data_IF_738917153624
#
_entry.id   IF_738917153624
#
_cell.length_a   1.000
_cell.length_b   1.000
_cell.length_c   1.000
_cell.angle_alpha   90.00
_cell.angle_beta   90.00
_cell.angle_gamma   90.00
#
_symmetry.space_group_name_H-M   'P 1'
#
loop_
_entity.id
_entity.type
_entity.pdbx_description
1 polymer ?
#
# COMPACT_ATOMS: atom_id res chain seq x y z
N UNK A 1 6.20 -44.01 -5.66
CA UNK A 1 5.26 -43.05 -6.11
C UNK A 1 4.99 -41.57 -5.93
N UNK A 2 5.26 -40.96 -6.56
CA UNK A 2 6.02 -39.43 -7.07
C UNK A 2 4.55 -38.73 -6.92
N UNK A 3 4.58 -37.92 -5.55
CA UNK A 3 2.98 -37.07 -5.96
C UNK A 3 3.33 -35.99 -6.25
N UNK A 4 2.69 -35.57 -7.48
CA UNK A 4 2.71 -35.03 -8.71
C UNK A 4 2.32 -33.29 -7.67
N UNK A 5 3.23 -32.57 -7.45
CA UNK A 5 3.24 -31.15 -6.91
C UNK A 5 2.09 -30.12 -7.98
N UNK A 6 0.90 -30.59 -7.77
CA UNK A 6 -0.08 -29.38 -8.41
C UNK A 6 0.66 -27.87 -8.55
N UNK A 7 1.46 -27.42 -9.54
CA UNK A 7 1.67 -26.09 -9.90
C UNK A 7 0.29 -25.70 -10.57
N UNK A 8 -0.11 -25.12 -9.62
CA UNK A 8 -1.57 -24.29 -10.03
C UNK A 8 -0.70 -22.98 -10.58
N UNK A 9 -0.54 -22.63 -11.75
CA UNK A 9 -0.24 -21.26 -12.75
C UNK A 9 -1.59 -20.23 -12.00
N UNK A 10 -0.93 -19.59 -10.90
CA UNK A 10 -1.92 -18.42 -10.71
C UNK A 10 -2.11 -17.43 -11.55
N UNK A 11 -2.55 -17.19 -11.99
CA UNK A 11 -3.17 -16.09 -13.53
C UNK A 11 -3.00 -15.08 -12.34
N UNK A 12 -2.08 -14.04 -12.63
CA UNK A 12 -1.62 -12.76 -12.12
C UNK A 12 -2.67 -11.80 -12.55
N UNK A 13 -3.75 -11.26 -12.29
CA UNK A 13 -4.52 -10.04 -12.68
C UNK A 13 -4.12 -8.63 -12.49
N UNK A 14 -3.54 -8.24 -13.43
CA UNK A 14 -3.34 -6.58 -12.97
C UNK A 14 -3.90 -5.94 -13.84
N UNK A 15 -4.56 -5.11 -13.60
CA UNK A 15 -5.86 -4.13 -13.83
C UNK A 15 -4.94 -2.92 -13.89
N UNK A 16 -5.07 -2.03 -15.28
CA UNK A 16 -4.99 -0.20 -15.46
C UNK A 16 -5.83 0.22 -15.96
N UNK A 17 -5.40 0.89 -14.91
CA UNK A 17 -6.44 2.18 -15.50
C UNK A 17 -6.24 3.81 -15.69
N UNK A 18 -6.60 4.07 -16.79
CA UNK A 18 -5.87 5.51 -17.44
C UNK A 18 -6.81 6.50 -17.07
N UNK A 19 -6.88 8.02 -16.14
CA UNK A 19 -7.55 8.66 -16.14
C UNK A 19 -7.32 9.90 -16.50
N UNK A 20 -8.11 11.39 -16.26
CA UNK A 20 -7.49 12.78 -17.50
C UNK A 20 -6.59 13.13 -16.61
N UNK A 21 -6.65 12.96 -14.91
CA UNK A 21 -6.09 13.17 -13.98
C UNK A 21 -5.93 13.02 -12.90
N UNK A 22 -4.84 13.52 -11.90
CA UNK A 22 -4.59 12.98 -10.46
C UNK A 22 -6.39 12.62 -9.93
N UNK A 23 -6.81 13.13 -9.68
CA UNK A 23 -8.08 13.59 -9.04
C UNK A 23 -9.01 12.63 -9.91
N UNK A 24 -9.16 12.21 -10.96
CA UNK A 24 -10.33 10.73 -11.74
C UNK A 24 -9.59 9.38 -11.12
N UNK A 25 -8.16 9.64 -11.16
CA UNK A 25 -7.44 8.65 -10.89
C UNK A 25 -7.64 7.99 -9.11
N UNK A 26 -7.85 9.16 -8.61
CA UNK A 26 -8.01 8.65 -7.13
C UNK A 26 -9.83 8.55 -6.85
N UNK A 27 -10.58 9.40 -7.50
CA UNK A 27 -11.81 8.79 -7.89
C UNK A 27 -12.18 7.07 -7.91
N UNK A 28 -11.46 6.71 -9.16
CA UNK A 28 -11.70 5.19 -9.28
C UNK A 28 -10.77 4.29 -8.35
N UNK A 29 -10.15 4.81 -7.69
CA UNK A 29 -9.47 3.97 -6.70
C UNK A 29 -10.46 3.97 -5.72
N UNK A 30 -10.71 5.07 -5.20
CA UNK A 30 -11.65 5.01 -4.10
C UNK A 30 -13.37 4.39 -4.48
N UNK A 31 -13.51 4.65 -6.10
CA UNK A 31 -15.06 3.66 -5.72
C UNK A 31 -14.73 1.94 -5.81
N UNK A 32 -13.20 1.85 -6.56
CA UNK A 32 -13.23 0.36 -6.35
C UNK A 32 -13.24 -0.12 -4.77
N UNK A 33 -12.29 0.49 -4.23
CA UNK A 33 -12.49 0.76 -2.43
C UNK A 33 -13.63 0.39 -2.08
N UNK A 34 -14.62 1.25 -1.80
CA UNK A 34 -15.89 1.44 -1.92
C UNK A 34 -16.99 0.12 -2.27
N UNK A 35 -17.26 -0.30 -3.42
CA UNK A 35 -17.25 -1.53 -3.69
C UNK A 35 -16.83 -2.81 -2.84
N UNK A 36 -15.41 -3.28 -2.86
CA UNK A 36 -15.02 -4.07 -1.81
C UNK A 36 -15.36 -3.95 -0.45
N UNK A 37 -15.72 -3.03 -0.37
CA UNK A 37 -16.09 -2.39 1.45
C UNK A 37 -17.45 -3.20 1.88
N UNK A 38 -18.06 -2.71 0.78
CA UNK A 38 -19.82 -2.80 0.81
C UNK A 38 -20.17 -4.38 0.16
N UNK A 39 -18.98 -5.26 -0.42
CA UNK A 39 -19.30 -6.70 -0.35
C UNK A 39 -18.79 -7.24 0.58
N UNK A 40 -17.94 -7.04 1.49
CA UNK A 40 -17.80 -7.58 2.47
C UNK A 40 -19.02 -7.44 3.79
N UNK A 41 -19.39 -7.18 3.99
CA UNK A 41 -21.08 -6.50 4.62
C UNK A 41 -20.79 -6.10 6.20
N UNK A 42 -20.74 -7.19 7.12
CA UNK A 42 -21.19 -6.95 8.65
C UNK A 42 -19.56 -7.38 9.08
N UNK A 43 -18.79 -7.63 7.85
CA UNK A 43 -17.85 -8.59 8.41
C UNK A 43 -15.74 -6.91 8.41
N UNK A 44 -15.30 -7.16 9.36
CA UNK A 44 -13.97 -6.08 9.80
C UNK A 44 -13.53 -6.11 7.65
N UNK A 45 -12.90 -4.85 7.77
CA UNK A 45 -12.25 -4.82 6.47
C UNK A 45 -11.11 -4.74 6.65
N UNK A 46 -10.23 -5.14 6.58
CA UNK A 46 -8.53 -4.75 6.73
C UNK A 46 -8.08 -4.14 5.66
N UNK A 47 -7.54 -2.94 6.24
CA UNK A 47 -7.23 -1.98 5.10
C UNK A 47 -5.69 -1.35 5.31
N UNK A 48 -4.79 -1.45 4.57
CA UNK A 48 -3.47 -1.10 5.24
C UNK A 48 -2.95 0.06 3.64
N UNK A 49 -2.40 1.53 4.73
CA UNK A 49 -2.60 2.31 3.89
C UNK A 49 -0.65 2.97 3.79
N UNK A 50 -0.67 3.79 2.75
CA UNK A 50 0.64 4.31 2.46
C UNK A 50 0.28 5.95 3.22
N UNK A 51 1.41 6.37 3.53
CA UNK A 51 1.95 7.66 3.58
C UNK A 51 2.12 8.74 2.00
N UNK A 52 2.73 9.97 2.26
CA UNK A 52 3.00 11.12 1.31
C UNK A 52 1.83 11.35 0.47
N UNK A 53 2.49 12.52 -0.07
CA UNK A 53 1.24 13.63 -1.24
C UNK A 53 0.07 12.85 -2.00
N UNK A 54 0.46 11.87 -2.34
CA UNK A 54 -0.98 11.02 -2.72
C UNK A 54 -1.61 10.78 -2.39
N UNK A 55 -1.57 9.90 -0.97
CA UNK A 55 -2.22 9.46 0.35
C UNK A 55 -3.24 10.40 0.77
N UNK A 56 -2.19 11.83 1.09
CA UNK A 56 -3.18 13.31 1.57
C UNK A 56 -4.29 13.44 0.66
N UNK A 57 -3.74 13.70 -0.99
CA UNK A 57 -4.58 14.01 -2.08
C UNK A 57 -5.95 12.84 -1.39
N UNK A 58 -5.70 11.75 -1.37
CA UNK A 58 -6.42 10.97 -1.24
C UNK A 58 -7.34 10.70 -0.11
N UNK A 59 -6.57 11.33 0.92
CA UNK A 59 -7.49 11.66 2.50
C UNK A 59 -8.70 12.53 2.07
N UNK A 60 -8.40 13.76 1.30
CA UNK A 60 -8.80 14.71 1.53
C UNK A 60 -10.27 14.88 0.88
N UNK A 61 -9.68 13.86 -0.47
CA UNK A 61 -10.78 13.49 -1.66
C UNK A 61 -11.87 12.17 -0.97
N UNK A 62 -11.48 11.29 0.47
CA UNK A 62 -12.31 10.65 1.18
C UNK A 62 -13.14 11.41 2.01
N UNK A 63 -12.72 12.53 2.52
CA UNK A 63 -13.80 13.03 3.42
C UNK A 63 -14.53 13.86 2.60
N UNK A 64 -14.23 14.60 1.54
CA UNK A 64 -15.08 15.72 0.95
C UNK A 64 -16.04 14.64 -0.06
N UNK A 65 -15.88 13.85 -0.51
CA UNK A 65 -16.46 12.99 -1.32
C UNK A 65 -17.07 11.60 -1.26
N UNK A 66 -16.59 10.90 -0.03
CA UNK A 66 -16.76 9.56 0.07
C UNK A 66 -16.81 9.39 1.95
N UNK A 67 -17.48 10.07 2.27
CA UNK A 67 -17.87 10.18 3.55
C UNK A 67 -19.28 9.59 4.29
N UNK A 68 -19.98 9.56 2.80
CA UNK A 68 -21.54 8.84 3.17
C UNK A 68 -21.02 7.31 2.35
N UNK A 69 -20.07 7.49 1.21
CA UNK A 69 -20.16 6.31 0.30
C UNK A 69 -19.36 5.32 0.51
N UNK A 70 -18.70 5.16 2.05
CA UNK A 70 -17.77 3.96 1.95
C UNK A 70 -18.12 3.97 3.71
N UNK A 71 -18.55 2.54 4.50
CA UNK A 71 -18.55 2.76 5.35
C UNK A 71 -17.58 2.39 6.48
N UNK A 72 -17.11 3.30 6.73
CA UNK A 72 -15.82 3.78 7.71
C UNK A 72 -15.92 2.99 8.81
N UNK A 73 -16.87 2.62 9.51
CA UNK A 73 -16.74 2.29 11.11
C UNK A 73 -16.78 0.64 10.72
N UNK A 74 -16.84 0.28 9.37
CA UNK A 74 -15.81 -1.48 9.22
C UNK A 74 -14.94 -2.06 9.26
N UNK A 75 -13.87 -0.65 8.55
CA UNK A 75 -12.80 -0.42 8.06
C UNK A 75 -11.70 -0.78 9.85
N UNK A 76 -10.67 -1.51 9.53
CA UNK A 76 -9.51 -1.35 10.25
C UNK A 76 -8.44 -0.88 9.65
N UNK A 77 -8.02 0.14 10.04
CA UNK A 77 -6.94 1.32 9.24
C UNK A 77 -5.39 0.64 9.83
N UNK A 78 -4.59 -0.11 8.98
CA UNK A 78 -3.60 -0.58 9.25
C UNK A 78 -1.79 0.58 8.42
N UNK A 79 -0.71 0.41 8.59
CA UNK A 79 -0.21 1.49 7.86
C UNK A 79 1.09 0.10 6.91
N UNK A 80 1.70 0.94 6.10
CA UNK A 80 2.12 -0.24 5.27
C UNK A 80 4.19 0.14 5.37
N UNK A 81 3.72 1.14 5.88
CA UNK A 81 4.98 1.84 6.32
C UNK A 81 5.15 3.08 7.69
N UNK A 82 5.73 3.31 8.46
CA UNK A 82 5.54 4.66 9.43
C UNK A 82 7.29 5.10 9.13
N UNK A 83 7.61 5.95 9.13
CA UNK A 83 8.62 7.62 10.28
C UNK A 83 9.00 6.76 11.40
N UNK A 84 10.21 6.44 11.49
CA UNK A 84 10.29 6.67 12.98
C UNK A 84 10.69 7.89 13.67
N UNK A 85 9.41 8.56 13.83
CA UNK A 85 9.00 10.24 14.42
C UNK A 85 7.96 9.86 15.08
N UNK A 86 7.45 10.50 16.21
CA UNK A 86 6.58 11.05 16.81
C UNK A 86 5.49 11.36 15.87
N UNK A 87 4.28 10.69 16.41
CA UNK A 87 2.83 11.06 15.57
C UNK A 87 2.97 12.27 15.29
N UNK A 88 3.07 13.19 15.81
CA UNK A 88 2.87 14.88 15.70
C UNK A 88 3.86 15.57 14.68
N UNK A 89 4.99 14.91 14.29
CA UNK A 89 6.17 15.37 13.53
C UNK A 89 5.61 15.33 12.01
N UNK A 90 5.71 16.49 11.14
CA UNK A 90 5.39 16.32 9.88
C UNK A 90 5.54 15.80 8.35
N UNK A 91 6.45 14.51 9.38
CA UNK A 91 6.81 13.39 8.26
C UNK A 91 5.43 12.30 8.78
N UNK A 92 5.00 12.12 9.49
CA UNK A 92 4.26 11.07 10.48
C UNK A 92 3.27 10.74 9.36
N UNK A 93 3.18 9.01 8.64
CA UNK A 93 1.90 9.02 7.94
C UNK A 93 0.77 8.59 9.13
N UNK A 94 0.61 8.42 10.10
CA UNK A 94 0.16 7.88 11.04
C UNK A 94 -0.79 9.79 11.05
N UNK A 95 0.20 11.02 11.76
CA UNK A 95 -0.41 11.93 11.47
C UNK A 95 -1.41 12.74 10.42
N UNK A 96 -0.37 12.71 9.44
CA UNK A 96 -1.21 13.20 7.84
C UNK A 96 -2.59 12.63 8.04
N UNK A 97 -2.55 11.03 8.44
CA UNK A 97 -4.23 10.18 7.74
C UNK A 97 -4.96 11.50 9.36
N UNK A 98 -4.34 11.20 10.76
CA UNK A 98 -5.17 11.41 11.63
C UNK A 98 -5.58 13.29 11.25
N UNK A 99 -4.85 14.18 10.89
CA UNK A 99 -5.63 15.14 10.90
C UNK A 99 -6.32 15.36 9.20
N UNK A 100 -6.69 14.79 8.47
CA UNK A 100 -6.97 14.54 7.03
C UNK A 100 -8.01 13.78 7.20
N UNK A 101 -8.24 12.37 7.62
CA UNK A 101 -9.14 11.49 7.48
C UNK A 101 -10.20 11.10 8.60
N UNK A 102 -9.11 10.37 9.83
CA UNK A 102 -9.67 9.71 11.09
C UNK A 102 -10.21 11.01 11.78
N UNK A 103 -9.57 12.42 12.06
CA UNK A 103 -10.29 13.01 12.72
C UNK A 103 -11.55 14.00 12.15
N UNK A 104 -11.57 14.48 10.34
CA UNK A 104 -12.96 15.01 10.02
C UNK A 104 -13.75 13.62 9.91
N UNK A 105 -13.77 12.26 9.54
CA UNK A 105 -14.96 11.15 9.99
C UNK A 105 -15.31 10.51 11.31
N UNK A 106 -14.64 11.56 12.37
CA UNK A 106 -15.07 10.64 13.57
C UNK A 106 -14.45 9.06 13.70
N UNK A 107 -13.43 8.39 13.16
CA UNK A 107 -12.74 7.04 12.75
C UNK A 107 -12.54 6.38 14.52
N UNK A 108 -13.56 5.79 15.08
CA UNK A 108 -13.24 5.55 16.27
C UNK A 108 -11.93 5.01 16.52
N UNK A 109 -10.74 5.39 17.51
CA UNK A 109 -9.36 4.99 17.81
C UNK A 109 -8.77 3.52 18.12
N UNK A 110 -10.20 2.80 18.39
CA UNK A 110 -9.84 0.73 18.33
C UNK A 110 -9.83 0.95 16.93
N UNK A 111 -10.27 1.73 15.66
CA UNK A 111 -10.34 1.28 14.21
C UNK A 111 -8.80 1.09 13.69
N UNK A 112 -7.72 1.90 14.60
CA UNK A 112 -6.74 2.56 14.13
C UNK A 112 -5.75 1.88 14.44
N UNK A 113 -4.88 0.84 14.09
CA UNK A 113 -3.43 0.11 13.96
C UNK A 113 -2.58 0.78 13.69
N UNK A 114 -1.51 1.36 14.43
CA UNK A 114 -0.52 2.64 13.94
C UNK A 114 0.67 1.33 14.25
N UNK A 115 1.42 2.14 13.35
CA UNK A 115 3.23 1.95 13.65
C UNK A 115 3.21 2.98 14.98
N UNK A 116 4.13 2.63 16.17
CA UNK A 116 4.19 3.50 16.90
C UNK A 116 6.14 4.08 16.43
N UNK A 117 5.91 4.76 15.14
CA UNK A 117 7.32 5.47 15.14
C UNK A 117 8.36 6.13 15.78
N UNK A 118 7.51 6.81 17.17
CA UNK A 118 8.20 7.34 18.25
C UNK A 118 9.21 6.04 19.20
N UNK A 119 8.83 5.09 18.60
CA UNK A 119 9.59 3.54 19.57
C UNK A 119 10.49 3.23 19.09
N UNK A 120 11.32 2.12 19.63
CA UNK A 120 12.74 1.89 19.25
C UNK A 120 11.78 1.04 17.49
N UNK A 121 12.61 1.19 16.72
CA UNK A 121 12.73 0.47 15.36
C UNK A 121 12.46 -0.67 15.36
N UNK A 122 13.51 -1.42 15.74
CA UNK A 122 13.46 -2.73 15.85
C UNK A 122 12.09 -3.51 16.80
N UNK A 123 11.88 -3.13 17.82
CA UNK A 123 11.41 -3.69 18.95
C UNK A 123 10.13 -3.17 18.59
N UNK A 124 9.41 -2.16 17.85
CA UNK A 124 8.40 -1.65 16.91
C UNK A 124 7.86 -2.36 15.77
N UNK A 125 8.91 -2.78 15.21
CA UNK A 125 8.76 -4.04 13.75
C UNK A 125 8.44 -5.42 14.50
N UNK A 126 8.63 -5.55 15.61
CA UNK A 126 8.13 -7.18 16.07
C UNK A 126 6.70 -7.02 16.64
N UNK A 127 7.07 -5.63 18.00
CA UNK A 127 5.22 -5.49 18.18
C UNK A 127 4.43 -5.56 17.18
N UNK A 128 4.45 -4.45 15.95
CA UNK A 128 3.24 -4.45 15.11
C UNK A 128 3.47 -5.66 13.94
N UNK A 129 4.17 -6.78 14.03
CA UNK A 129 3.86 -7.81 13.41
C UNK A 129 3.47 -9.08 13.69
N UNK A 130 3.79 -8.75 15.27
CA UNK A 130 2.42 -9.69 16.51
C UNK A 130 1.14 -9.06 16.56
N UNK A 131 0.60 -7.78 16.28
CA UNK A 131 -0.32 -7.07 16.23
C UNK A 131 -1.01 -7.99 15.22
N UNK A 132 0.00 -7.49 14.01
CA UNK A 132 -1.28 -7.93 12.61
C UNK A 132 -1.32 -9.20 12.54
N UNK A 133 -0.71 -10.11 13.03
CA UNK A 133 -0.61 -11.59 13.16
C UNK A 133 -1.68 -11.88 13.76
N UNK A 134 -2.35 -11.37 14.88
CA UNK A 134 -2.97 -11.84 16.17
C UNK A 134 -4.57 -11.38 15.56
N UNK A 135 -4.76 -10.57 14.82
CA UNK A 135 -6.05 -9.20 14.54
C UNK A 135 -6.26 -9.93 13.34
N UNK A 136 -5.11 -10.02 12.11
CA UNK A 136 -5.29 -10.62 10.33
C UNK A 136 -6.06 -12.25 10.26
N UNK A 137 -7.12 -12.39 9.60
CA UNK A 137 -7.29 -13.81 9.18
C UNK A 137 -6.11 -13.88 8.17
N UNK A 138 -5.56 -15.56 7.98
CA UNK A 138 -4.29 -15.71 7.75
C UNK A 138 -4.76 -16.46 6.37
N UNK A 139 -3.67 -16.62 5.16
CA UNK A 139 -3.48 -17.39 4.30
C UNK A 139 -2.41 -17.88 4.00
N UNK A 140 -2.56 -19.49 4.08
CA UNK A 140 -1.27 -19.88 3.68
C UNK A 140 -0.12 -19.42 5.33
N UNK A 141 -0.81 -19.48 6.46
CA UNK A 141 -0.01 -18.94 7.36
C UNK A 141 0.41 -17.81 7.25
N UNK A 142 0.38 -17.04 6.98
CA UNK A 142 0.50 -15.71 6.56
C UNK A 142 -0.44 -14.49 6.97
N UNK A 143 -0.96 -13.45 7.33
CA UNK A 143 -1.67 -12.67 7.60
C UNK A 143 -2.28 -12.27 6.49
N UNK A 144 -3.76 -11.89 6.22
CA UNK A 144 -3.97 -11.36 5.02
C UNK A 144 -4.93 -10.13 4.82
N UNK A 145 -4.62 -8.68 4.33
CA UNK A 145 -5.74 -7.95 4.58
C UNK A 145 -6.09 -7.96 3.20
N UNK A 146 -7.31 -7.41 3.48
CA UNK A 146 -8.38 -6.71 2.29
C UNK A 146 -7.94 -6.37 0.88
N UNK A 147 -7.49 -5.21 1.39
CA UNK A 147 -7.11 -3.86 0.80
C UNK A 147 -5.27 -3.69 1.10
N UNK A 148 -4.45 -3.77 0.40
CA UNK A 148 -3.21 -2.78 0.84
C UNK A 148 -2.75 -1.30 -0.27
N UNK A 149 -2.93 -0.10 0.01
CA UNK A 149 -2.74 1.12 -1.01
C UNK A 149 -1.50 1.10 -0.78
N UNK A 150 -0.94 1.18 -2.04
CA UNK A 150 0.43 1.06 -2.55
C UNK A 150 1.16 2.54 -2.63
N UNK A 151 2.14 3.43 -2.49
CA UNK A 151 2.88 4.21 -3.10
C UNK A 151 4.01 3.87 -4.27
N UNK A 152 4.64 4.53 -5.56
CA UNK A 152 5.79 4.27 -6.11
C UNK A 152 6.31 5.43 -5.72
N UNK A 153 7.41 5.28 -5.30
CA UNK A 153 8.32 6.42 -5.56
C UNK A 153 8.76 6.55 -6.81
N UNK A 154 9.65 8.03 -7.11
CA UNK A 154 10.68 8.03 -8.04
C UNK A 154 11.45 7.29 -8.52
N UNK A 155 12.29 6.27 -7.44
CA UNK A 155 13.10 5.82 -7.65
C UNK A 155 12.40 4.09 -7.49
N UNK A 156 11.42 4.08 -8.42
CA UNK A 156 10.53 2.60 -7.88
C UNK A 156 10.26 2.01 -6.71
N UNK A 157 10.79 2.60 -5.45
CA UNK A 157 10.52 1.80 -4.59
C UNK A 157 8.83 1.87 -4.10
N UNK A 158 8.54 0.85 -3.23
CA UNK A 158 7.19 1.19 -2.68
C UNK A 158 7.10 0.71 -1.30
N UNK A 159 6.08 0.90 -0.41
CA UNK A 159 6.63 1.17 1.36
C UNK A 159 7.43 1.95 1.68
N UNK A 160 8.51 1.56 2.73
CA UNK A 160 9.99 1.70 2.73
C UNK A 160 10.64 0.86 2.04
N UNK A 161 10.48 -0.16 1.16
CA UNK A 161 11.21 -1.00 0.93
C UNK A 161 11.90 -0.24 -0.51
N UNK A 162 13.19 0.35 -0.38
CA UNK A 162 14.47 0.81 -1.74
C UNK A 162 14.97 -0.29 -2.47
N UNK A 163 15.15 0.56 -3.78
CA UNK A 163 16.17 -0.64 -4.46
C UNK A 163 17.44 -1.59 -4.01
N UNK A 164 18.01 -0.58 -3.13
CA UNK A 164 19.62 -1.04 -2.08
C UNK A 164 19.19 -1.89 -1.22
N UNK A 165 17.50 -2.10 -0.79
CA UNK A 165 16.79 -2.83 0.31
C UNK A 165 15.68 -3.95 -0.32
N UNK A 166 16.18 -3.97 -1.99
CA UNK A 166 15.03 -5.23 -2.23
C UNK A 166 15.13 -6.93 -1.57
N UNK A 167 16.13 -6.85 -0.90
CA UNK A 167 16.05 -8.03 -0.35
C UNK A 167 14.67 -8.53 0.62
N UNK A 168 14.56 -6.95 0.67
CA UNK A 168 13.11 -7.23 1.91
C UNK A 168 11.85 -7.51 1.45
N UNK A 169 12.03 -7.71 -0.27
CA UNK A 169 10.73 -8.30 -1.19
C UNK A 169 10.80 -9.87 -0.73
N UNK A 170 11.50 -10.41 -0.11
CA UNK A 170 12.16 -12.56 0.12
C UNK A 170 12.04 -12.04 1.71
N UNK A 171 11.96 -11.45 2.62
CA UNK A 171 12.19 -11.46 4.22
C UNK A 171 10.92 -12.22 4.72
N UNK A 172 10.83 -13.06 5.20
CA UNK A 172 10.36 -13.82 6.03
C UNK A 172 9.65 -13.26 7.67
N UNK A 173 9.99 -11.61 7.93
CA UNK A 173 9.50 -11.01 8.75
C UNK A 173 8.29 -10.15 8.31
N UNK A 174 6.82 -10.14 8.63
CA UNK A 174 6.06 -9.38 8.30
C UNK A 174 6.33 -7.68 8.01
N UNK A 175 7.25 -7.01 9.13
CA UNK A 175 7.91 -5.65 9.01
C UNK A 175 9.03 -5.99 8.97
N UNK A 176 9.98 -5.01 9.01
CA UNK A 176 11.64 -4.69 9.46
C UNK A 176 11.70 -3.43 9.30
N UNK A 177 13.02 -3.16 9.60
CA UNK A 177 13.51 -2.02 9.72
C UNK A 177 14.21 -1.52 8.14
N UNK A 178 14.29 -0.58 7.79
CA UNK A 178 14.64 0.61 6.89
C UNK A 178 15.07 1.50 6.77
N UNK A 179 15.93 2.34 5.74
CA UNK A 179 16.40 3.29 6.12
C UNK A 179 16.48 3.92 4.76
N UNK A 180 15.84 5.33 4.73
CA UNK A 180 15.83 6.23 3.38
C UNK A 180 17.25 6.42 2.62
N UNK A 181 17.47 6.00 1.77
CA UNK A 181 19.09 6.28 1.25
C UNK A 181 19.75 7.32 0.96
N UNK A 182 18.56 8.79 0.47
CA UNK A 182 19.10 9.84 0.71
C UNK A 182 19.65 10.57 2.40
N UNK A 183 18.82 10.59 3.56
CA UNK A 183 18.25 10.93 4.78
C UNK A 183 18.72 10.20 5.48
N UNK A 184 19.20 8.80 5.39
CA UNK A 184 19.47 7.80 6.93
C UNK A 184 18.43 7.39 7.72
N UNK A 185 16.91 8.35 7.73
CA UNK A 185 15.74 7.81 7.71
C UNK A 185 15.36 6.70 8.23
N UNK A 186 15.53 6.88 9.29
CA UNK A 186 14.53 5.18 9.89
C UNK A 186 13.34 5.04 9.44
N UNK A 187 12.81 3.58 9.23
CA UNK A 187 11.52 3.47 8.48
C UNK A 187 11.37 2.20 9.26
N UNK A 188 9.38 2.05 9.43
CA UNK A 188 9.28 0.40 9.78
C UNK A 188 8.45 0.08 8.76
N UNK A 189 8.76 -0.87 7.42
CA UNK A 189 8.08 -1.18 6.55
C UNK A 189 7.47 -2.82 6.48
N UNK A 190 6.29 -2.86 5.71
CA UNK A 190 5.75 -4.31 5.43
C UNK A 190 6.57 -5.07 4.54
N UNK A 191 6.96 -6.39 4.37
CA UNK A 191 7.67 -6.89 3.87
C UNK A 191 6.93 -7.52 2.32
N UNK A 192 8.06 -8.00 1.56
CA UNK A 192 7.60 -8.39 0.01
C UNK A 192 6.17 -9.46 0.31
N UNK A 193 6.16 -10.47 1.22
CA UNK A 193 5.40 -11.65 1.41
C UNK A 193 4.24 -11.23 1.87
N UNK A 194 4.18 -10.26 2.56
CA UNK A 194 2.79 -9.39 3.95
C UNK A 194 2.15 -8.71 2.71
N UNK A 195 3.04 -7.97 2.05
CA UNK A 195 2.19 -7.50 0.37
C UNK A 195 1.82 -8.19 -0.38
N UNK A 196 2.23 -9.27 -0.83
CA UNK A 196 1.91 -10.27 -2.31
C UNK A 196 0.73 -10.90 -1.56
N UNK A 197 0.72 -11.00 -0.22
CA UNK A 197 -0.31 -11.92 0.14
C UNK A 197 -2.01 -11.14 0.72
N UNK A 198 -2.25 -9.78 0.13
CA UNK A 198 -3.36 -9.05 0.11
C UNK A 198 -4.31 -9.60 -0.74
N UNK A 199 -5.32 -9.32 -0.47
CA UNK A 199 -6.84 -9.98 -1.22
C UNK A 199 -6.45 -8.96 -2.92
N UNK A 200 -6.48 -7.62 -2.26
CA UNK A 200 -6.27 -6.63 -3.31
C UNK A 200 -5.10 -5.98 -3.05
N UNK A 201 -4.41 -5.29 -4.42
CA UNK A 201 -3.15 -4.07 -4.02
C UNK A 201 -3.51 -3.05 -4.93
N UNK A 202 -3.96 -1.80 -4.64
CA UNK A 202 -4.02 -0.75 -5.00
C UNK A 202 -2.90 0.01 -4.79
N UNK A 203 -2.50 0.59 -6.35
CA UNK A 203 -1.30 1.41 -6.69
C UNK A 203 -1.45 2.56 -7.71
N UNK A 204 -2.01 3.63 -6.80
CA UNK A 204 -1.77 5.06 -7.72
C UNK A 204 0.11 4.98 -8.04
N UNK A 205 0.34 5.52 -9.34
CA UNK A 205 1.50 6.23 -9.91
C UNK A 205 0.94 7.36 -10.65
N UNK A 206 1.00 8.66 -10.26
CA UNK A 206 0.41 9.76 -10.41
C UNK A 206 2.15 11.08 -10.16
N UNK A 207 1.48 11.91 -11.75
CA UNK A 207 1.95 13.18 -11.37
C UNK A 207 3.28 13.23 -12.45
N UNK A 208 3.81 13.77 -12.69
CA UNK A 208 5.44 14.31 -13.48
C UNK A 208 6.20 13.58 -12.87
N UNK A 209 6.54 13.50 -12.19
CA UNK A 209 7.59 13.22 -10.97
C UNK A 209 7.89 11.73 -11.07
N UNK A 210 6.61 10.90 -11.43
CA UNK A 210 6.55 9.34 -11.81
C UNK A 210 6.91 8.91 -13.66
N UNK A 211 6.85 10.14 -14.24
CA UNK A 211 6.53 9.95 -16.05
C UNK A 211 8.05 8.94 -16.33
N UNK A 212 9.51 9.46 -15.50
CA UNK A 212 10.21 8.71 -16.49
C UNK A 212 10.38 6.82 -15.61
N UNK A 213 10.03 6.76 -14.11
CA UNK A 213 9.68 5.31 -13.99
C UNK A 213 8.74 4.25 -14.41
N UNK A 214 7.71 5.25 -14.85
CA UNK A 214 6.12 4.76 -14.68
C UNK A 214 6.29 3.51 -16.09
N UNK A 215 7.14 4.02 -17.31
CA UNK A 215 7.41 2.81 -18.50
C UNK A 215 7.95 1.52 -18.04
N UNK A 216 9.29 1.89 -17.21
CA UNK A 216 10.28 0.79 -16.85
C UNK A 216 8.76 -0.08 -16.01
N UNK A 217 7.89 0.26 -14.78
CA UNK A 217 7.25 -0.44 -13.84
C UNK A 217 6.05 -1.32 -14.54
N UNK A 218 5.53 -0.39 -15.98
CA UNK A 218 4.36 -0.97 -16.69
C UNK A 218 4.73 -1.60 -18.02
N UNK A 219 6.15 -1.81 -17.86
CA UNK A 219 7.08 -2.09 -19.06
C UNK A 219 6.98 -3.95 -18.41
N UNK A 220 7.60 -5.05 -20.01
CA UNK A 220 7.77 -6.19 -19.62
C UNK A 220 9.74 -6.47 -19.62
N UNK A 221 10.28 -5.49 -19.20
CA UNK A 221 11.48 -5.45 -19.64
C UNK A 221 12.24 -6.03 -17.64
N UNK A 222 13.32 -6.86 -17.83
CA UNK A 222 13.05 -7.63 -16.55
C UNK A 222 14.07 -6.78 -15.66
N UNK A 223 14.64 -5.34 -16.05
CA UNK A 223 15.16 -4.70 -14.86
C UNK A 223 13.51 -4.06 -13.96
N UNK A 224 12.17 -4.45 -14.83
CA UNK A 224 11.17 -4.19 -13.69
C UNK A 224 11.67 -4.87 -12.13
N UNK A 225 12.02 -5.72 -12.10
CA UNK A 225 12.06 -6.51 -11.38
C UNK A 225 13.14 -6.15 -10.14
N UNK A 226 13.94 -5.74 -10.20
CA UNK A 226 15.27 -4.66 -9.70
C UNK A 226 14.36 -3.64 -8.83
N UNK A 227 13.46 -3.52 -9.08
CA UNK A 227 12.21 -2.31 -8.24
C UNK A 227 11.62 -2.80 -7.66
N UNK A 228 11.53 -2.11 -6.09
CA UNK A 228 9.95 -3.01 -5.60
C UNK A 228 9.04 -3.16 -6.07
N UNK A 229 8.68 -1.63 -6.50
CA UNK A 229 7.54 -1.64 -7.16
C UNK A 229 6.96 -2.21 -8.25
N UNK A 230 8.13 -2.46 -8.97
CA UNK A 230 7.99 -3.51 -9.90
C UNK A 230 7.76 -4.48 -9.87
N UNK A 231 8.93 -5.24 -9.02
CA UNK A 231 9.04 -6.68 -8.30
C UNK A 231 7.08 -6.91 -7.75
N UNK A 232 6.77 -6.12 -7.29
CA UNK A 232 4.83 -6.43 -6.82
C UNK A 232 4.11 -6.23 -7.51
N UNK A 233 4.19 -5.57 -9.42
CA UNK A 233 3.56 -5.40 -10.40
C UNK A 233 3.71 -7.16 -10.72
N UNK A 234 5.07 -7.61 -10.49
CA UNK A 234 5.13 -8.63 -11.14
C UNK A 234 4.61 -9.95 -11.01
N UNK A 235 4.75 -9.69 -9.33
CA UNK A 235 4.10 -11.19 -8.49
C UNK A 235 2.75 -10.90 -8.15
N UNK A 236 1.99 -9.68 -7.70
CA UNK A 236 0.96 -9.43 -7.16
C UNK A 236 -0.22 -10.49 -7.83
N UNK A 237 -1.00 -10.86 -7.21
CA UNK A 237 -2.26 -11.98 -8.41
C UNK A 237 -3.57 -10.98 -8.05
N UNK A 238 -3.72 -9.76 -7.88
CA UNK A 238 -4.81 -8.88 -7.46
C UNK A 238 -3.92 -7.27 -8.20
N UNK A 239 -3.80 -6.32 -8.56
CA UNK A 239 -3.35 -5.43 -8.23
C UNK A 239 -3.99 -4.47 -9.54
N UNK A 240 -4.31 -3.39 -9.17
CA UNK A 240 -5.19 -2.37 -10.00
C UNK A 240 -3.89 -1.12 -10.01
N UNK A 241 -3.93 -0.80 -10.86
CA UNK A 241 -2.52 0.73 -11.18
C UNK A 241 -3.52 1.63 -11.70
N UNK A 242 -3.51 2.73 -11.51
CA UNK A 242 -4.07 4.44 -11.34
C UNK A 242 -2.80 4.72 -12.00
N UNK A 243 -3.14 5.47 -13.55
CA UNK A 243 -2.45 6.20 -13.78
C UNK A 243 -2.80 7.96 -14.06
N UNK A 244 -2.31 8.68 -14.57
CA UNK A 244 -2.73 10.15 -15.14
C UNK A 244 -1.86 10.39 -16.12
N UNK A 245 -1.97 11.44 -16.63
CA UNK A 245 -1.26 12.32 -18.34
C UNK A 245 0.06 12.28 -17.41
N UNK A 246 -0.14 13.18 -16.16
CA UNK A 246 1.73 13.20 -15.68
C UNK A 246 2.41 12.18 -15.53
N UNK A 247 2.15 11.02 -14.81
CA UNK A 247 2.84 9.66 -14.74
C UNK A 247 3.09 9.09 -15.81
N UNK A 248 1.85 8.94 -16.75
CA UNK A 248 2.03 8.21 -18.22
C UNK A 248 1.15 8.52 -18.95
N UNK A 249 1.70 9.40 -20.16
CA UNK A 249 1.13 10.07 -21.26
C UNK A 249 0.53 9.04 -22.24
N UNK A 250 -1.05 9.49 -21.97
CA UNK A 250 -1.77 8.50 -22.90
C UNK A 250 -1.07 8.76 -24.32
N UNK A 251 -0.97 7.47 -25.46
CA UNK A 251 -0.69 7.52 -26.45
C UNK A 251 -1.79 8.14 -27.44
N UNK A 252 -1.04 8.86 -27.99
CA UNK A 252 -2.07 9.39 -29.52
C UNK A 252 -2.54 8.16 -30.33
N UNK A 253 -4.33 8.42 -30.27
CA UNK A 253 -4.95 7.08 -30.74
C UNK A 253 -3.83 6.76 -32.39
#
# INVERSE_FOLDING_TARGET
>A
LASAENNQLTTTMTNIFSSRDSREALELLSEQLAMQVRRKKEEPFFLALSGGETAQQMFRLWTERFSGRIDWDTIRFYWVDERCVPPQDSESNYGHAHELLFGPLNILPAHIHRIRGEEEPAAEAVRYAQEVREELPHRHGIPRFDAIILGAGSDGHTASIFPDSISLMADQNLFAVSAHPGSGQKRITMTGPLILNAAMLLLPILGKSKAHITPLLLGNAPERELLPAGYVISHARHISIYTDPGSHPLQPP
#
